data_IF_342263101882
#
_entry.id   IF_342263101882
#
_cell.length_a   1.000
_cell.length_b   1.000
_cell.length_c   1.000
_cell.angle_alpha   90.00
_cell.angle_beta   90.00
_cell.angle_gamma   90.00
#
_symmetry.space_group_name_H-M   'P 1'
#
loop_
_entity.id
_entity.type
_entity.pdbx_description
1 polymer ?
#
# COMPACT_ATOMS: atom_id res chain seq x y z
N UNK A 1 10.39 -8.01 -14.24
CA UNK A 1 11.34 -6.56 -13.35
C UNK A 1 10.78 -6.59 -11.75
N UNK A 2 10.99 -7.01 -10.73
CA UNK A 2 10.70 -7.07 -9.78
C UNK A 2 10.32 -5.92 -9.10
N UNK A 3 8.86 -5.73 -8.55
CA UNK A 3 8.32 -4.30 -8.75
C UNK A 3 8.54 -3.94 -7.48
N UNK A 4 9.25 -4.16 -6.69
CA UNK A 4 10.24 -3.57 -5.35
C UNK A 4 11.66 -3.38 -5.41
N UNK A 5 12.44 -3.75 -6.27
CA UNK A 5 13.93 -3.71 -6.74
C UNK A 5 13.86 -2.63 -8.04
N UNK A 6 14.11 -1.65 -7.83
CA UNK A 6 14.29 -0.68 -8.68
C UNK A 6 15.83 -1.15 -9.98
N UNK A 7 16.55 -1.39 -9.65
CA UNK A 7 17.90 -1.60 -9.80
C UNK A 7 18.85 -3.13 -9.38
N UNK A 8 19.37 -3.76 -9.87
CA UNK A 8 20.14 -4.85 -9.20
C UNK A 8 20.56 -4.75 -8.42
N UNK A 9 21.45 -3.49 -8.67
CA UNK A 9 22.91 -2.47 -7.80
C UNK A 9 22.41 -2.15 -6.48
N UNK A 10 21.18 -2.58 -6.24
CA UNK A 10 20.44 -2.18 -4.48
C UNK A 10 19.91 -3.59 -4.14
N UNK A 11 20.51 -5.23 -4.54
CA UNK A 11 19.46 -6.02 -4.03
C UNK A 11 20.61 -6.34 -2.53
N UNK A 12 21.84 -5.60 -2.30
CA UNK A 12 22.40 -6.21 -0.74
C UNK A 12 21.80 -5.10 -0.05
N UNK A 13 21.56 -3.57 -0.59
CA UNK A 13 20.89 -2.72 0.74
C UNK A 13 19.61 -2.89 1.00
N UNK A 14 18.74 -3.40 -0.28
CA UNK A 14 17.58 -3.81 0.08
C UNK A 14 16.91 -5.19 1.13
N UNK A 15 17.95 -6.47 0.78
CA UNK A 15 17.78 -7.20 1.50
C UNK A 15 18.27 -7.11 3.00
N UNK A 16 19.23 -5.97 3.61
CA UNK A 16 19.47 -5.61 4.61
C UNK A 16 18.23 -5.20 5.40
N UNK A 17 17.93 -4.28 4.74
CA UNK A 17 16.81 -3.53 5.50
C UNK A 17 15.36 -4.25 5.12
N UNK A 18 15.32 -5.11 4.50
CA UNK A 18 14.34 -6.44 4.59
C UNK A 18 14.00 -7.06 6.03
N UNK A 19 15.54 -7.66 6.07
CA UNK A 19 15.80 -7.98 7.49
C UNK A 19 15.32 -7.46 8.84
N UNK A 20 15.05 -5.97 8.50
CA UNK A 20 14.68 -5.13 9.99
C UNK A 20 13.30 -4.98 9.64
N UNK A 21 12.65 -4.90 8.07
CA UNK A 21 11.16 -4.98 8.03
C UNK A 21 10.64 -6.11 8.87
N UNK A 22 10.72 -7.10 8.60
CA UNK A 22 10.71 -8.50 8.82
C UNK A 22 10.29 -8.39 10.43
N UNK A 23 10.73 -7.76 11.08
CA UNK A 23 10.79 -7.46 12.64
C UNK A 23 10.03 -6.96 12.85
N UNK A 24 9.01 -6.35 12.40
CA UNK A 24 7.27 -5.52 12.67
C UNK A 24 6.74 -6.48 12.56
N UNK A 25 6.81 -7.84 12.23
CA UNK A 25 6.25 -8.75 12.82
C UNK A 25 6.27 -9.86 14.09
N UNK A 26 7.54 -9.23 14.79
CA UNK A 26 7.66 -9.88 16.31
C UNK A 26 6.71 -9.66 16.92
N UNK A 27 6.31 -10.72 17.61
CA UNK A 27 5.82 -10.96 18.61
C UNK A 27 5.90 -10.07 19.99
N UNK A 28 7.24 -9.55 19.70
CA UNK A 28 7.70 -8.86 20.83
C UNK A 28 7.86 -7.57 20.74
N UNK A 29 6.47 -6.56 21.74
CA UNK A 29 6.88 -5.18 21.22
C UNK A 29 8.23 -4.36 21.26
N UNK A 30 8.99 -4.87 21.86
CA UNK A 30 10.36 -3.99 21.86
C UNK A 30 11.14 -4.00 20.74
N UNK A 31 11.15 -5.30 20.00
CA UNK A 31 11.64 -5.82 18.54
C UNK A 31 11.06 -4.84 17.70
N UNK A 32 9.27 -5.01 17.67
CA UNK A 32 8.84 -3.85 16.94
C UNK A 32 9.32 -3.07 16.86
N UNK A 33 9.26 -2.04 17.91
CA UNK A 33 9.73 -0.84 18.08
C UNK A 33 11.00 -0.09 17.86
N UNK A 34 11.79 -0.70 18.37
CA UNK A 34 13.82 -0.86 17.62
C UNK A 34 13.17 -0.87 16.08
N UNK A 35 12.66 -1.70 15.32
CA UNK A 35 12.72 -1.87 14.43
C UNK A 35 11.87 -0.84 12.85
N UNK A 36 10.87 -0.36 14.18
CA UNK A 36 9.92 0.91 13.46
C UNK A 36 11.08 1.75 13.44
N UNK A 37 11.80 2.60 14.65
CA UNK A 37 12.51 3.29 14.97
C UNK A 37 13.69 3.44 13.82
N UNK A 38 14.55 2.36 13.17
CA UNK A 38 15.35 2.03 12.48
C UNK A 38 15.48 2.68 11.45
N UNK A 39 13.77 2.16 10.44
CA UNK A 39 13.39 1.95 9.46
C UNK A 39 13.06 3.34 9.14
N UNK A 40 12.42 4.50 10.36
CA UNK A 40 12.22 5.90 9.69
C UNK A 40 13.56 6.16 9.73
N UNK A 41 13.96 6.06 10.40
CA UNK A 41 15.71 6.60 10.44
C UNK A 41 16.33 5.97 9.09
N UNK A 42 16.09 5.12 8.66
CA UNK A 42 16.56 5.08 6.97
C UNK A 42 15.92 5.63 6.00
N UNK A 43 14.88 6.32 6.33
CA UNK A 43 13.85 6.79 5.62
C UNK A 43 13.40 5.98 4.20
N UNK A 44 12.94 6.94 3.10
CA UNK A 44 12.46 6.51 1.64
C UNK A 44 13.11 4.58 1.73
N UNK A 45 14.48 4.91 1.49
CA UNK A 45 14.80 3.29 1.43
C UNK A 45 14.10 2.13 2.19
N UNK A 46 13.20 2.70 3.31
CA UNK A 46 12.50 1.72 4.21
C UNK A 46 11.61 1.02 3.27
N UNK A 47 11.02 2.52 2.37
CA UNK A 47 9.57 2.07 1.75
C UNK A 47 9.61 1.05 0.90
N UNK A 48 10.10 0.40 0.17
CA UNK A 48 10.24 -0.88 -0.97
C UNK A 48 10.25 -2.29 -0.31
N UNK A 49 11.37 -2.44 0.95
CA UNK A 49 11.38 -3.46 1.96
C UNK A 49 9.90 -3.68 2.39
N UNK A 50 9.38 -2.40 2.74
CA UNK A 50 8.03 -2.82 3.62
C UNK A 50 6.75 -3.29 2.67
N UNK A 51 7.02 -2.56 1.39
CA UNK A 51 5.84 -2.87 1.08
C UNK A 51 6.19 -4.38 0.27
N UNK A 52 7.56 -5.43 0.20
CA UNK A 52 7.57 -6.35 -0.26
C UNK A 52 7.19 -7.33 1.12
N UNK A 53 7.86 -6.97 2.27
CA UNK A 53 6.80 -7.60 3.46
C UNK A 53 5.35 -7.19 3.39
N UNK A 54 4.61 -6.59 3.30
CA UNK A 54 3.18 -6.97 2.84
C UNK A 54 3.05 -7.69 1.82
N UNK A 55 3.50 -7.76 0.79
CA UNK A 55 3.48 -8.83 -0.36
C UNK A 55 3.47 -10.12 0.38
N UNK A 56 4.53 -10.55 0.67
CA UNK A 56 5.00 -12.06 1.27
C UNK A 56 3.97 -12.02 2.50
N UNK A 57 3.26 -11.42 3.38
CA UNK A 57 2.68 -11.60 4.47
C UNK A 57 1.60 -12.10 3.29
N UNK A 58 0.57 -11.12 2.75
CA UNK A 58 -0.32 -11.42 1.72
C UNK A 58 -0.82 -12.83 1.24
N UNK A 59 0.71 -12.98 0.34
CA UNK A 59 0.69 -14.49 0.12
C UNK A 59 0.86 -15.78 0.80
N UNK A 60 0.88 -15.61 2.11
CA UNK A 60 1.55 -16.18 3.11
C UNK A 60 0.08 -17.45 3.67
N UNK A 61 0.02 -18.32 4.13
CA UNK A 61 -1.14 -19.28 5.09
C UNK A 61 -1.51 -18.26 6.41
N UNK A 62 -0.76 -16.58 6.55
CA UNK A 62 -1.06 -16.00 7.59
C UNK A 62 -2.67 -15.84 7.82
N UNK A 63 -3.10 -15.33 9.02
CA UNK A 63 -4.73 -15.02 8.76
C UNK A 63 -4.71 -13.33 8.13
N UNK A 64 -5.78 -12.80 8.46
CA UNK A 64 -6.38 -11.75 7.72
C UNK A 64 -6.17 -10.53 8.94
N UNK A 65 -6.15 -11.31 10.14
CA UNK A 65 -5.58 -10.19 11.59
C UNK A 65 -4.48 -10.00 11.52
N UNK A 66 -3.85 -10.98 11.28
CA UNK A 66 -1.87 -10.60 11.34
C UNK A 66 -1.58 -9.94 10.46
N UNK A 67 -2.46 -9.98 8.90
CA UNK A 67 -1.52 -9.17 7.83
C UNK A 67 -2.19 -7.52 8.30
N UNK A 68 -3.34 -7.42 8.73
CA UNK A 68 -4.31 -6.46 9.16
C UNK A 68 -3.32 -5.50 10.34
N UNK A 69 -2.72 -6.35 10.98
CA UNK A 69 -1.98 -5.38 12.05
C UNK A 69 -0.31 -5.32 11.83
N UNK A 70 -0.37 -6.08 10.76
CA UNK A 70 0.99 -5.42 10.22
C UNK A 70 1.27 -4.72 9.32
N UNK A 71 -0.11 -4.57 8.64
CA UNK A 71 -0.30 -2.84 7.62
C UNK A 71 -0.65 -2.13 8.56
N UNK A 72 -1.23 -1.78 10.17
CA UNK A 72 -1.03 -0.73 10.70
C UNK A 72 0.45 -0.27 11.29
N UNK A 73 1.48 -1.05 11.43
CA UNK A 73 2.59 -1.19 11.58
C UNK A 73 3.56 -0.65 10.90
N UNK A 74 3.17 -1.04 9.36
CA UNK A 74 3.78 -0.33 8.10
C UNK A 74 3.24 0.47 7.87
N UNK A 75 2.14 1.20 7.90
CA UNK A 75 1.58 2.97 7.77
C UNK A 75 2.20 3.60 8.89
N UNK A 76 1.99 3.25 9.98
CA UNK A 76 2.89 4.06 11.22
C UNK A 76 4.33 4.38 10.86
N UNK A 77 5.11 3.60 10.64
CA UNK A 77 6.49 3.61 10.01
C UNK A 77 6.41 5.10 8.68
N UNK A 78 5.80 4.57 7.93
CA UNK A 78 5.76 5.33 6.45
C UNK A 78 5.52 6.38 6.24
N UNK A 79 4.14 6.64 7.63
CA UNK A 79 3.58 8.22 8.35
C UNK A 79 4.85 9.18 8.39
N UNK A 80 5.81 8.63 9.83
CA UNK A 80 6.79 9.04 10.19
C UNK A 80 8.06 9.28 9.41
N UNK A 81 7.83 8.60 8.01
CA UNK A 81 8.81 8.90 7.42
C UNK A 81 8.41 9.98 6.43
N UNK A 82 7.33 10.05 6.33
CA UNK A 82 6.63 11.54 5.55
C UNK A 82 6.39 11.56 4.24
N UNK A 83 7.15 12.77 3.56
CA UNK A 83 6.40 13.00 1.90
C UNK A 83 7.90 12.09 1.42
N UNK A 84 8.62 12.24 1.92
CA UNK A 84 9.79 11.03 1.17
C UNK A 84 9.38 9.58 1.03
N UNK A 85 8.35 9.52 1.26
CA UNK A 85 8.11 7.78 0.75
C UNK A 85 7.06 8.32 -0.24
N UNK A 86 6.54 9.10 -0.35
CA UNK A 86 5.68 9.22 -1.69
C UNK A 86 5.84 9.57 -2.76
N UNK A 87 6.82 9.00 -3.39
CA UNK A 87 7.75 8.57 -4.79
C UNK A 87 7.57 7.49 -5.02
N UNK A 88 7.91 6.21 -4.09
CA UNK A 88 8.21 4.80 -4.13
C UNK A 88 6.29 4.31 -3.98
N UNK A 89 6.00 5.17 -3.12
CA UNK A 89 4.64 4.79 -2.95
C UNK A 89 3.27 5.02 -4.04
N UNK A 90 4.22 5.87 -4.88
CA UNK A 90 3.07 6.58 -6.00
C UNK A 90 3.35 5.27 -7.53
N UNK A 91 4.33 4.85 -7.34
CA UNK A 91 5.02 3.88 -8.34
C UNK A 91 4.57 2.56 -8.16
N UNK A 92 4.33 2.45 -6.77
CA UNK A 92 3.82 1.01 -6.46
C UNK A 92 2.23 0.92 -6.38
N UNK A 93 1.33 2.51 -6.16
CA UNK A 93 -0.03 2.75 -6.36
C UNK A 93 -0.48 2.53 -8.03
N UNK A 94 0.70 2.64 -8.81
CA UNK A 94 0.52 2.48 -10.62
C UNK A 94 1.50 1.01 -10.75
N UNK A 95 1.71 0.69 -10.10
CA UNK A 95 2.59 -0.49 -10.91
C UNK A 95 1.82 -1.81 -11.01
N UNK A 96 1.35 -2.15 -11.83
CA UNK A 96 0.94 -3.64 -12.54
C UNK A 96 1.60 -5.17 -12.32
N UNK A 97 2.64 -4.84 -11.97
CA UNK A 97 3.62 -5.63 -11.45
C UNK A 97 3.46 -5.90 -10.10
N UNK A 98 2.80 -5.51 -8.98
CA UNK A 98 2.96 -5.59 -7.85
C UNK A 98 1.55 -6.06 -7.73
N UNK A 99 1.06 -6.98 -6.48
CA UNK A 99 -0.24 -7.39 -6.05
C UNK A 99 -1.14 -6.46 -6.07
N UNK A 100 -2.51 -6.62 -6.21
CA UNK A 100 -3.59 -5.95 -6.02
C UNK A 100 -4.02 -4.89 -4.45
N UNK A 101 -3.66 -5.73 -3.68
CA UNK A 101 -3.29 -5.43 -1.89
C UNK A 101 -2.86 -4.43 -1.74
N UNK A 102 -1.43 -4.43 -2.50
CA UNK A 102 0.02 -3.70 -2.13
C UNK A 102 -0.64 -2.33 -2.84
N UNK A 103 -0.79 -2.53 -4.19
CA UNK A 103 -1.09 -1.17 -4.62
C UNK A 103 -2.12 -0.68 -4.51
N UNK A 104 -3.26 -1.21 -3.26
CA UNK A 104 -4.34 -0.31 -2.98
C UNK A 104 -3.69 0.20 -1.58
N UNK A 105 -3.14 -0.70 -0.55
CA UNK A 105 -2.25 -0.26 0.70
C UNK A 105 -1.80 0.94 0.30
N UNK A 106 -0.78 0.76 -0.63
CA UNK A 106 0.37 2.51 -1.22
C UNK A 106 -0.58 3.38 -1.31
N UNK A 107 -1.58 3.23 -1.98
CA UNK A 107 -3.19 4.33 -2.10
C UNK A 107 -3.33 4.70 -0.75
N UNK A 108 -3.42 3.93 0.01
CA UNK A 108 -4.14 4.75 1.31
C UNK A 108 -3.31 4.62 2.10
N UNK A 109 -1.62 4.36 2.19
CA UNK A 109 -0.19 5.29 2.68
C UNK A 109 -0.37 6.45 2.36
N UNK A 110 -0.64 6.87 0.58
CA UNK A 110 -0.55 7.94 0.20
C UNK A 110 -1.17 8.76 1.03
N UNK A 111 -2.29 8.27 0.96
CA UNK A 111 -3.70 9.56 2.07
C UNK A 111 -2.75 9.44 3.27
N UNK A 112 -2.45 8.28 4.22
CA UNK A 112 -2.13 8.66 5.26
C UNK A 112 -0.94 10.09 6.01
N UNK A 113 -0.02 9.33 4.73
CA UNK A 113 1.22 10.65 4.90
C UNK A 113 0.95 12.01 4.19
N UNK A 114 -0.14 11.73 3.27
CA UNK A 114 -0.43 13.21 2.97
C UNK A 114 -1.28 13.72 4.26
N UNK A 115 -1.52 13.51 4.73
CA UNK A 115 -3.23 13.78 5.84
C UNK A 115 -4.50 14.43 5.12
N UNK A 116 -4.82 13.02 4.15
CA UNK A 116 -5.56 13.66 3.32
C UNK A 116 -6.98 12.39 3.64
N UNK A 117 -8.40 13.62 3.70
CA UNK A 117 -9.57 12.86 4.35
C UNK A 117 -10.74 13.26 2.89
N UNK A 118 -11.85 12.45 3.35
CA UNK A 118 -13.03 12.97 2.73
C UNK A 118 -12.62 13.22 0.77
N UNK A 119 -13.54 14.14 0.62
CA UNK A 119 -13.27 14.60 -0.90
C UNK A 119 -11.40 14.71 -1.51
N UNK A 120 -10.79 15.41 -0.97
CA UNK A 120 -9.19 15.67 -0.96
C UNK A 120 -8.35 14.43 -1.27
N UNK A 121 -8.83 12.99 -0.95
CA UNK A 121 -8.55 11.98 -1.45
C UNK A 121 -8.32 11.66 -2.93
N UNK A 122 -9.60 12.26 -3.25
CA UNK A 122 -9.60 12.23 -5.05
C UNK A 122 -9.14 12.67 -5.70
N UNK A 123 -8.47 14.04 -5.04
CA UNK A 123 -6.98 14.62 -5.81
C UNK A 123 -6.00 14.12 -6.26
N UNK A 124 -5.49 13.31 -5.69
CA UNK A 124 -4.60 12.00 -5.71
C UNK A 124 -4.69 10.99 -5.89
N UNK A 125 -5.97 10.33 -5.98
CA UNK A 125 -5.81 8.66 -5.78
C UNK A 125 -5.97 8.55 -7.51
N UNK A 126 -5.56 7.37 -7.67
CA UNK A 126 -5.65 6.92 -9.23
C UNK A 126 -6.30 6.15 -9.19
N UNK A 127 -7.01 5.31 -8.66
CA UNK A 127 -8.47 4.90 -9.06
C UNK A 127 -8.11 3.62 -9.41
N UNK A 128 -7.55 2.89 -9.01
CA UNK A 128 -6.98 1.37 -9.98
C UNK A 128 -8.15 0.81 -9.44
N UNK A 129 -8.48 0.91 -8.26
CA UNK A 129 -9.70 -0.51 -8.16
C UNK A 129 -10.88 0.25 -7.97
N UNK A 130 -11.71 -0.57 -8.81
CA UNK A 130 -13.57 -0.03 -8.53
C UNK A 130 -14.27 -1.32 -8.43
N UNK A 131 -15.22 -0.71 -7.54
CA UNK A 131 -16.62 -1.77 -7.83
C UNK A 131 -18.03 -1.39 -8.18
N UNK A 132 -18.88 -2.18 -8.31
CA UNK A 132 -19.94 -1.89 -8.89
C UNK A 132 -20.61 -1.35 -7.64
N UNK A 133 -21.86 -0.57 -7.73
CA UNK A 133 -22.90 -0.18 -7.14
C UNK A 133 -23.78 0.38 -7.62
N UNK A 134 -25.43 0.19 -6.87
CA UNK A 134 -26.30 0.79 -7.06
C UNK A 134 -26.70 1.92 -6.39
N UNK A 135 -27.15 2.81 -7.07
CA UNK A 135 -27.97 4.63 -6.40
C UNK A 135 -28.74 5.14 -6.96
N UNK A 136 -29.92 5.51 -6.73
CA UNK A 136 -30.71 5.64 -7.40
C UNK A 136 -31.32 4.60 -8.65
N UNK A 137 -31.33 3.79 -8.66
CA UNK A 137 -31.48 2.93 -10.14
C UNK A 137 -30.65 2.92 -11.28
N UNK A 138 -29.30 3.33 -11.21
CA UNK A 138 -28.22 3.56 -12.00
C UNK A 138 -26.78 2.87 -11.32
N UNK A 139 -26.44 1.78 -12.08
CA UNK A 139 -25.43 1.19 -11.94
C UNK A 139 -24.09 2.31 -11.95
N UNK A 140 -23.57 2.36 -11.07
CA UNK A 140 -22.31 3.54 -11.13
C UNK A 140 -21.12 2.36 -10.43
N UNK A 141 -20.27 2.84 -10.87
CA UNK A 141 -18.66 2.23 -10.59
C UNK A 141 -18.27 3.42 -8.92
N UNK A 142 -17.65 2.62 -7.90
CA UNK A 142 -17.38 3.68 -6.71
C UNK A 142 -15.89 3.06 -6.68
N UNK A 143 -14.82 3.71 -6.98
CA UNK A 143 -13.54 3.72 -5.99
C UNK A 143 -13.52 3.12 -4.52
N UNK A 144 -12.40 1.70 -4.74
CA UNK A 144 -12.68 1.52 -3.35
C UNK A 144 -11.63 2.60 -2.36
N UNK A 145 -10.80 2.72 -2.48
CA UNK A 145 -9.69 3.62 -1.95
C UNK A 145 -10.88 5.12 -1.86
N UNK A 146 -11.11 5.91 -2.34
CA UNK A 146 -11.48 7.15 -1.85
C UNK A 146 -12.99 7.50 -2.40
N UNK A 147 -14.01 6.56 -2.81
CA UNK A 147 -15.47 6.76 -3.08
C UNK A 147 -15.65 7.46 -4.11
N UNK A 148 -14.93 8.33 -5.29
CA UNK A 148 -14.95 8.58 -6.12
C UNK A 148 -16.10 7.85 -6.61
N UNK A 149 -17.33 8.58 -7.25
CA UNK A 149 -18.12 7.71 -7.99
C UNK A 149 -17.76 8.07 -9.99
N UNK A 150 -18.08 7.32 -10.40
CA UNK A 150 -18.14 7.16 -11.99
C UNK A 150 -19.34 6.66 -12.96
N UNK A 151 -19.93 7.40 -13.75
CA UNK A 151 -21.48 6.90 -14.50
C UNK A 151 -20.33 5.76 -16.16
N UNK A 152 -19.62 5.77 -16.06
CA UNK A 152 -18.97 4.88 -17.07
C UNK A 152 -17.61 4.16 -17.00
N UNK A 153 -16.99 3.09 -17.23
CA UNK A 153 -16.20 2.24 -17.28
C UNK A 153 -14.56 2.62 -17.98
N UNK A 154 -14.26 3.99 -17.14
CA UNK A 154 -13.17 3.78 -17.78
C UNK A 154 -12.36 2.90 -18.00
N UNK A 155 -12.06 1.73 -19.27
CA UNK A 155 -11.51 0.59 -19.21
C UNK A 155 -10.04 0.93 -19.25
N UNK A 156 -9.41 2.49 -19.60
CA UNK A 156 -7.91 2.18 -19.69
C UNK A 156 -7.15 1.96 -18.61
N UNK A 157 -7.53 1.87 -17.31
CA UNK A 157 -6.12 1.75 -16.07
C UNK A 157 -6.90 0.62 -14.94
N UNK A 158 -8.04 0.90 -15.26
CA UNK A 158 -8.31 -0.19 -13.88
C UNK A 158 -8.98 -1.64 -13.48
N UNK A 159 -9.00 -2.42 -12.32
CA UNK A 159 -9.11 -3.48 -12.32
C UNK A 159 -10.51 -3.42 -11.48
N UNK A 160 -11.30 -4.33 -11.97
CA UNK A 160 -13.08 -4.46 -11.75
C UNK A 160 -12.86 -5.40 -10.78
N UNK A 161 -13.52 -5.40 -9.21
CA UNK A 161 -14.05 -6.58 -8.74
C UNK A 161 -15.81 -5.77 -8.87
N UNK A 162 -16.43 -6.98 -9.43
CA UNK A 162 -17.94 -7.41 -9.45
C UNK A 162 -17.93 -8.24 -7.73
N UNK A 163 -18.49 -7.37 -7.05
CA UNK A 163 -19.19 -7.69 -6.07
C UNK A 163 -20.42 -8.58 -6.20
N UNK A 164 -20.46 -9.72 -6.31
CA UNK A 164 -21.69 -10.32 -6.58
C UNK A 164 -22.73 -10.54 -4.92
N UNK A 165 -23.43 -9.74 -4.62
CA UNK A 165 -23.97 -10.33 -3.54
C UNK A 165 -24.81 -11.23 -3.42
#
# INVERSE_FOLDING_TARGET
MYPYLKDESEEEEFDEVLDIAIKLSSKRRSTRQEAAEALVKMGRKAVRPLMFLLHSEYVSDGSDEEYTALCEEVEAVLVKIGEDALPDLNDLATNTSALIPVNEFAQCAIFAVMGLEGEERQKVCHHWMRYLCQKGGKELWKCWCCEAEFEYEDQSRAVYIRVVK
#
